data_IF_080164942701
#
_entry.id   IF_080164942701
#
_cell.length_a   1.000
_cell.length_b   1.000
_cell.length_c   1.000
_cell.angle_alpha   90.00
_cell.angle_beta   90.00
_cell.angle_gamma   90.00
#
_symmetry.space_group_name_H-M   'P 1'
#
loop_
_entity.id
_entity.type
_entity.pdbx_description
1 polymer ?
#
# COMPACT_ATOMS: atom_id res chain seq x y z
N UNK A 1 46.81 -39.24 55.95
CA UNK A 1 48.33 -39.24 56.38
C UNK A 1 48.82 -37.54 56.45
N UNK A 2 48.41 -36.81 57.60
CA UNK A 2 50.26 -35.59 57.70
C UNK A 2 50.00 -34.62 56.94
N UNK A 3 50.06 -33.85 57.34
CA UNK A 3 50.73 -32.69 58.36
C UNK A 3 51.25 -31.24 57.59
N UNK A 4 50.32 -29.76 57.94
CA UNK A 4 50.84 -28.88 59.05
C UNK A 4 51.66 -27.86 58.03
N UNK A 5 50.46 -26.62 58.86
CA UNK A 5 51.64 -25.46 59.80
C UNK A 5 52.68 -24.58 58.79
N UNK A 6 53.07 -23.56 58.46
CA UNK A 6 52.88 -22.79 60.10
C UNK A 6 52.95 -21.15 59.32
N UNK A 7 52.62 -19.99 59.54
CA UNK A 7 52.30 -18.97 60.70
C UNK A 7 53.51 -18.13 60.16
N UNK A 8 53.95 -17.00 60.67
CA UNK A 8 54.12 -15.25 60.85
C UNK A 8 54.30 -14.80 59.74
N UNK A 9 53.47 -13.61 60.57
CA UNK A 9 53.84 -12.52 61.28
C UNK A 9 55.16 -11.43 61.21
N UNK A 10 54.14 -10.29 61.13
CA UNK A 10 54.90 -9.06 62.17
C UNK A 10 55.66 -8.13 60.77
N UNK A 11 55.00 -6.79 60.94
CA UNK A 11 55.11 -5.71 61.85
C UNK A 11 56.01 -4.72 60.83
N UNK A 12 55.78 -3.68 60.49
CA UNK A 12 55.72 -2.04 61.68
C UNK A 12 56.27 -1.05 60.36
N UNK A 13 55.11 -0.06 60.53
CA UNK A 13 55.15 0.93 60.68
C UNK A 13 55.93 1.90 59.39
N UNK A 14 55.29 3.38 59.07
CA UNK A 14 54.73 4.29 59.40
C UNK A 14 54.81 5.41 58.22
N UNK A 15 54.53 6.34 58.79
CA UNK A 15 54.56 8.00 58.47
C UNK A 15 53.66 8.23 57.26
N UNK A 16 52.09 9.23 57.80
CA UNK A 16 51.65 10.24 57.10
C UNK A 16 52.83 11.46 56.73
N UNK A 17 51.76 11.75 55.52
CA UNK A 17 51.45 12.92 55.27
C UNK A 17 50.13 13.47 54.48
N UNK A 18 49.56 14.40 55.31
CA UNK A 18 48.46 15.02 54.87
C UNK A 18 48.71 15.86 53.59
N UNK A 19 47.87 15.91 53.00
CA UNK A 19 46.89 17.43 52.59
C UNK A 19 45.25 16.95 51.39
N UNK A 20 44.98 17.68 52.01
CA UNK A 20 43.46 18.74 51.45
C UNK A 20 42.73 18.06 50.64
N UNK A 21 41.41 18.15 50.70
CA UNK A 21 40.64 17.90 50.69
C UNK A 21 39.90 18.99 49.62
N UNK A 22 39.66 18.50 48.17
CA UNK A 22 38.66 19.20 47.60
C UNK A 22 37.19 18.32 47.05
N UNK A 23 35.90 18.80 47.85
CA UNK A 23 34.37 18.40 47.92
C UNK A 23 34.28 18.88 46.36
N UNK A 24 34.45 17.81 45.60
CA UNK A 24 33.08 18.11 44.17
C UNK A 24 32.20 16.64 44.84
N UNK A 25 30.85 17.16 45.04
CA UNK A 25 29.68 16.95 44.60
C UNK A 25 29.37 16.78 43.01
N UNK A 26 29.58 15.64 42.82
CA UNK A 26 29.16 15.51 41.32
C UNK A 26 27.70 14.68 41.47
N UNK A 27 26.90 15.43 41.42
CA UNK A 27 25.09 14.80 41.43
C UNK A 27 24.85 14.30 40.06
N UNK A 28 24.93 12.94 39.78
CA UNK A 28 24.92 12.32 38.90
C UNK A 28 23.13 12.67 38.80
N UNK A 29 22.87 13.55 37.07
CA UNK A 29 21.44 13.95 36.36
C UNK A 29 21.30 12.17 35.94
N UNK A 30 20.57 12.30 36.51
CA UNK A 30 19.66 10.95 35.60
C UNK A 30 19.52 11.65 34.24
N UNK A 31 20.23 10.90 33.15
CA UNK A 31 20.20 11.32 31.94
C UNK A 31 18.59 10.75 31.73
N UNK A 32 18.12 12.19 31.60
CA UNK A 32 16.75 11.69 30.54
C UNK A 32 16.73 11.40 29.20
N UNK A 33 16.85 9.93 29.03
CA UNK A 33 16.64 9.29 27.44
C UNK A 33 16.07 9.81 26.39
N UNK A 34 16.16 11.22 26.01
CA UNK A 34 16.17 11.43 24.62
C UNK A 34 16.79 10.66 23.66
N UNK A 35 15.60 10.27 23.27
CA UNK A 35 15.96 8.98 22.14
C UNK A 35 16.25 10.28 20.63
N UNK A 36 17.53 10.45 20.99
CA UNK A 36 17.68 11.52 19.38
C UNK A 36 17.84 10.84 18.57
N UNK A 37 17.29 10.68 16.90
CA UNK A 37 17.50 10.23 16.03
C UNK A 37 19.50 10.35 16.21
N UNK A 38 20.04 9.53 15.82
CA UNK A 38 21.12 9.14 15.69
C UNK A 38 21.72 10.27 14.22
N UNK A 39 21.94 11.41 14.44
CA UNK A 39 22.05 12.70 13.31
C UNK A 39 22.80 12.35 12.25
N UNK A 40 24.03 11.45 12.20
CA UNK A 40 24.83 10.81 10.75
C UNK A 40 24.09 9.24 10.31
N UNK A 41 22.96 9.01 11.01
CA UNK A 41 22.62 7.36 9.87
C UNK A 41 21.86 7.80 9.15
N UNK A 42 21.37 7.32 7.88
CA UNK A 42 21.09 7.32 6.64
C UNK A 42 20.13 5.89 6.38
N UNK A 43 19.27 6.08 6.75
CA UNK A 43 18.52 5.05 6.52
C UNK A 43 18.51 4.53 4.33
N UNK A 44 18.29 3.22 4.45
CA UNK A 44 18.47 2.47 3.10
C UNK A 44 16.97 1.93 2.93
N UNK A 45 16.19 2.38 1.67
CA UNK A 45 14.91 2.01 1.81
C UNK A 45 14.15 1.56 0.64
N UNK A 46 13.86 0.21 0.18
CA UNK A 46 13.49 -0.12 -1.12
C UNK A 46 12.29 0.00 -1.37
N UNK A 47 12.01 0.69 -2.49
CA UNK A 47 10.28 0.47 -3.25
C UNK A 47 10.12 -0.39 -4.26
N UNK A 48 9.17 -1.60 -4.04
CA UNK A 48 8.92 -2.10 -5.23
C UNK A 48 7.70 -1.74 -5.28
N UNK A 49 7.58 -1.10 -6.84
CA UNK A 49 6.40 -0.62 -7.87
C UNK A 49 5.73 -1.57 -8.71
N UNK A 50 4.75 -2.30 -8.67
CA UNK A 50 4.38 -3.58 -9.97
C UNK A 50 4.45 -3.10 -11.18
N UNK A 51 3.48 -1.63 -11.43
CA UNK A 51 3.65 -1.08 -12.58
C UNK A 51 3.69 0.63 -12.68
N UNK A 52 3.73 1.17 -13.64
CA UNK A 52 3.44 2.89 -13.83
C UNK A 52 2.12 2.83 -14.05
N UNK A 53 1.56 3.67 -13.51
CA UNK A 53 -0.13 4.40 -13.42
C UNK A 53 -0.29 5.50 -12.53
N UNK A 54 -1.32 6.44 -12.41
CA UNK A 54 -1.49 7.40 -11.53
C UNK A 54 -1.72 7.01 -10.48
N UNK A 55 -2.81 6.11 -10.03
CA UNK A 55 -3.00 5.62 -8.65
C UNK A 55 -1.45 5.12 -7.66
N UNK A 56 -0.26 4.37 -8.42
CA UNK A 56 0.94 3.42 -7.93
C UNK A 56 1.75 4.53 -7.77
N UNK A 57 2.10 5.78 -9.06
CA UNK A 57 3.12 6.55 -9.18
C UNK A 57 2.85 8.12 -8.04
N UNK A 58 1.12 8.18 -7.60
CA UNK A 58 1.02 8.93 -6.67
C UNK A 58 1.28 8.41 -5.39
N UNK A 59 1.01 7.06 -5.16
CA UNK A 59 1.19 6.27 -3.77
C UNK A 59 2.63 6.36 -3.63
N UNK A 60 3.34 5.82 -4.54
CA UNK A 60 5.33 5.75 -4.30
C UNK A 60 5.56 7.62 -4.30
N UNK A 61 4.82 8.55 -4.66
CA UNK A 61 5.42 10.06 -4.58
C UNK A 61 5.22 10.29 -3.08
N UNK A 62 3.63 10.49 -2.87
CA UNK A 62 3.55 10.36 -1.31
C UNK A 62 4.09 9.71 0.00
N UNK A 63 4.86 8.68 -0.43
CA UNK A 63 6.13 8.42 0.72
C UNK A 63 6.73 8.73 0.15
N UNK A 64 7.72 8.74 -0.86
CA UNK A 64 8.60 9.50 -0.50
C UNK A 64 8.85 10.65 -0.32
N UNK A 65 7.48 11.88 -0.49
CA UNK A 65 7.54 13.04 -0.16
C UNK A 65 7.48 12.79 1.63
N UNK A 66 6.55 11.71 2.53
CA UNK A 66 6.69 11.91 3.70
C UNK A 66 8.13 11.57 4.51
N UNK A 67 8.84 10.30 3.66
CA UNK A 67 10.17 9.95 4.16
C UNK A 67 11.05 11.52 4.18
N UNK A 68 10.96 12.10 3.19
CA UNK A 68 12.02 13.18 3.06
C UNK A 68 11.63 14.47 3.90
N UNK A 69 10.20 14.82 4.25
CA UNK A 69 9.61 15.83 4.88
C UNK A 69 9.96 15.08 6.32
N UNK A 70 9.91 14.49 6.62
CA UNK A 70 10.03 13.45 8.40
C UNK A 70 11.33 13.24 8.70
N UNK A 71 12.38 12.25 8.23
CA UNK A 71 13.98 12.25 8.23
C UNK A 71 14.74 12.83 7.94
N UNK A 72 14.11 14.17 6.48
CA UNK A 72 15.09 14.90 5.83
C UNK A 72 16.09 14.15 4.71
N UNK A 73 15.64 14.50 3.72
CA UNK A 73 16.20 14.37 2.51
C UNK A 73 18.00 13.50 2.45
N UNK A 74 18.74 14.00 3.15
CA UNK A 74 20.24 13.66 3.60
C UNK A 74 20.36 12.51 4.25
N UNK A 75 18.80 12.00 5.50
CA UNK A 75 18.82 11.23 5.79
C UNK A 75 18.47 9.75 5.45
N UNK A 76 17.77 9.64 4.84
CA UNK A 76 16.94 8.74 3.50
C UNK A 76 17.49 8.44 1.97
N UNK A 77 18.08 7.36 1.84
CA UNK A 77 18.08 6.70 0.50
C UNK A 77 17.18 5.67 0.43
N UNK A 78 16.16 6.39 -1.33
CA UNK A 78 15.03 5.58 -1.69
C UNK A 78 15.54 4.89 -3.11
N UNK A 79 15.27 3.53 -3.20
CA UNK A 79 15.81 2.79 -4.33
C UNK A 79 14.58 2.48 -4.73
N UNK A 80 14.02 3.26 -5.92
CA UNK A 80 12.34 2.97 -6.29
C UNK A 80 12.51 1.95 -7.79
N UNK A 81 12.07 0.94 -7.93
CA UNK A 81 12.07 -0.33 -8.93
C UNK A 81 10.72 -0.76 -9.36
N UNK A 82 10.53 -0.50 -10.95
CA UNK A 82 9.05 -0.92 -11.46
C UNK A 82 9.11 -2.14 -12.08
N UNK A 83 8.15 -3.14 -11.45
CA UNK A 83 8.64 -4.63 -12.22
C UNK A 83 7.53 -4.40 -13.87
N UNK A 84 7.37 -3.18 -14.18
CA UNK A 84 6.63 -3.46 -15.29
C UNK A 84 5.49 -3.88 -16.03
N UNK A 85 4.51 -4.64 -14.84
CA UNK A 85 3.44 -5.07 -14.85
C UNK A 85 3.59 -6.65 -14.75
N UNK A 86 4.82 -7.23 -14.92
CA UNK A 86 5.14 -8.55 -14.36
C UNK A 86 5.36 -8.64 -13.29
N UNK A 87 4.48 -9.78 -12.22
CA UNK A 87 4.56 -9.73 -10.80
C UNK A 87 5.72 -10.63 -10.43
N UNK A 88 6.20 -11.55 -11.44
CA UNK A 88 7.23 -12.43 -11.76
C UNK A 88 8.71 -11.56 -11.80
N UNK A 89 8.53 -10.60 -11.82
CA UNK A 89 9.78 -9.64 -11.52
C UNK A 89 9.97 -8.59 -9.93
N UNK A 90 8.66 -8.58 -9.78
CA UNK A 90 9.05 -8.09 -8.23
C UNK A 90 10.18 -9.11 -7.42
N UNK A 91 9.72 -10.52 -7.46
CA UNK A 91 10.88 -11.27 -6.58
C UNK A 91 12.17 -10.76 -7.14
N UNK A 92 12.75 -10.47 -8.18
CA UNK A 92 14.03 -10.13 -8.38
C UNK A 92 14.30 -8.93 -7.79
N UNK A 93 13.42 -7.98 -7.76
CA UNK A 93 13.73 -6.71 -7.76
C UNK A 93 13.59 -6.56 -5.95
N UNK A 94 13.15 -7.14 -4.89
CA UNK A 94 13.00 -7.62 -3.72
C UNK A 94 13.78 -8.07 -3.17
N UNK A 95 14.10 -9.58 -3.41
CA UNK A 95 15.69 -10.31 -3.94
C UNK A 95 16.89 -9.45 -3.55
N UNK A 96 16.95 -8.03 -4.28
CA UNK A 96 18.06 -6.77 -4.51
C UNK A 96 17.94 -6.16 -3.59
N UNK A 97 16.70 -6.02 -3.12
CA UNK A 97 16.71 -5.32 -1.46
C UNK A 97 17.10 -5.83 -0.31
N UNK A 98 16.86 -7.21 0.00
CA UNK A 98 17.70 -8.16 1.18
C UNK A 98 19.00 -8.20 0.79
N UNK A 99 19.43 -8.49 -0.34
CA UNK A 99 20.90 -8.37 -0.70
C UNK A 99 21.81 -7.49 -0.12
N UNK A 100 20.90 -6.22 -0.33
CA UNK A 100 21.45 -4.79 -0.02
C UNK A 100 21.41 -4.41 1.31
N UNK A 101 20.50 -5.53 1.86
CA UNK A 101 20.15 -5.03 3.48
C UNK A 101 19.82 -3.67 3.83
N UNK A 102 18.27 -3.45 3.10
CA UNK A 102 17.58 -2.55 3.34
C UNK A 102 16.84 -2.10 4.53
N UNK A 103 17.01 -1.11 4.86
CA UNK A 103 16.20 -1.16 6.62
C UNK A 103 15.02 -0.95 6.79
N UNK A 104 14.29 -0.87 5.01
CA UNK A 104 13.15 -1.45 4.94
C UNK A 104 12.39 -1.22 3.99
N UNK A 105 11.32 -2.11 3.56
CA UNK A 105 10.61 -2.24 2.06
C UNK A 105 9.67 -1.95 2.24
N UNK A 106 9.27 -0.94 0.88
CA UNK A 106 7.84 -0.79 0.39
C UNK A 106 7.48 -1.32 -0.49
N UNK A 107 6.04 -1.76 -0.73
CA UNK A 107 5.56 -3.03 -1.27
C UNK A 107 4.54 -2.26 -2.21
N UNK A 108 4.20 -1.56 -3.41
CA UNK A 108 3.35 -0.79 -3.86
C UNK A 108 2.70 -1.45 -4.84
N UNK A 109 1.51 -2.01 -4.22
CA UNK A 109 0.42 -3.23 -5.27
C UNK A 109 0.88 -4.56 -4.16
N UNK A 110 -0.69 -5.48 -4.84
CA UNK A 110 -0.71 -6.99 -4.13
C UNK A 110 0.16 -7.87 -5.12
N UNK A 111 1.07 -7.66 -5.69
CA UNK A 111 1.87 -8.66 -6.34
C UNK A 111 3.21 -8.46 -5.15
N UNK A 112 4.00 -6.94 -5.21
CA UNK A 112 4.85 -7.30 -4.62
C UNK A 112 4.87 -7.00 -3.15
N UNK A 113 3.81 -6.94 -2.42
CA UNK A 113 3.91 -7.44 -0.75
C UNK A 113 3.60 -9.01 -1.03
N UNK A 114 3.01 -9.92 -2.05
CA UNK A 114 3.56 -10.88 -2.28
C UNK A 114 4.88 -11.40 -2.01
N UNK A 115 5.49 -10.65 -2.99
CA UNK A 115 7.23 -10.88 -3.63
C UNK A 115 8.03 -10.39 -2.06
N UNK A 116 7.61 -9.18 -1.67
CA UNK A 116 8.44 -9.26 -0.16
C UNK A 116 8.05 -10.47 0.63
N UNK A 117 6.41 -10.36 0.96
CA UNK A 117 5.96 -11.46 2.19
C UNK A 117 7.20 -12.43 1.79
N UNK A 118 7.28 -13.40 0.39
CA UNK A 118 7.66 -14.16 0.29
C UNK A 118 9.55 -14.59 0.41
N UNK A 119 9.96 -12.70 0.88
CA UNK A 119 12.09 -13.00 0.34
C UNK A 119 12.49 -12.53 1.81
N UNK A 120 11.87 -11.81 2.66
CA UNK A 120 11.92 -11.84 3.69
C UNK A 120 10.93 -11.60 5.18
N UNK A 121 11.66 -12.71 6.20
CA UNK A 121 10.95 -12.64 7.57
C UNK A 121 11.60 -11.34 8.59
N UNK A 122 12.76 -10.63 8.29
CA UNK A 122 13.09 -9.90 9.35
C UNK A 122 13.43 -8.46 8.59
N UNK A 123 13.59 -7.83 7.61
CA UNK A 123 13.09 -6.86 7.15
C UNK A 123 11.91 -5.94 7.17
N UNK A 124 11.81 -5.25 7.69
CA UNK A 124 10.06 -4.14 7.49
C UNK A 124 9.62 -4.32 6.71
N UNK A 125 8.33 -4.66 6.16
CA UNK A 125 7.49 -4.56 4.68
C UNK A 125 6.54 -3.46 4.97
N UNK A 126 6.01 -2.77 4.39
CA UNK A 126 5.03 -1.85 4.29
C UNK A 126 4.47 -2.14 2.81
N UNK A 127 3.39 -2.66 3.00
CA UNK A 127 1.89 -2.60 1.82
C UNK A 127 1.36 -1.35 1.63
N UNK A 128 1.63 -0.93 0.40
CA UNK A 128 0.35 0.17 -0.19
C UNK A 128 -0.22 0.24 -1.10
N UNK A 129 -1.20 0.52 -1.41
CA UNK A 129 -2.19 0.26 -2.39
C UNK A 129 -2.18 -1.57 -2.67
N UNK A 130 -2.61 -2.01 -1.40
CA UNK A 130 -2.99 -3.28 -1.09
C UNK A 130 -4.84 -3.33 -0.49
N UNK A 131 -5.21 -3.94 -1.60
CA UNK A 131 -6.73 -4.12 -1.43
C UNK A 131 -7.19 -4.79 -0.29
N UNK A 132 -6.86 -5.53 0.18
CA UNK A 132 -7.13 -6.99 1.36
C UNK A 132 -6.26 -7.96 1.00
N UNK A 133 -5.45 -7.71 2.82
CA UNK A 133 -4.27 -8.17 3.31
C UNK A 133 -3.79 -9.36 3.46
N UNK A 134 -5.62 -9.92 4.01
CA UNK A 134 -5.98 -11.42 4.02
C UNK A 134 -5.94 -11.93 3.14
N UNK A 135 -6.35 -11.78 1.69
CA UNK A 135 -6.44 -12.32 0.58
C UNK A 135 -5.08 -11.95 0.15
N UNK A 136 -3.91 -11.29 -0.08
CA UNK A 136 -2.83 -10.78 -0.47
C UNK A 136 -2.05 -12.04 0.23
N UNK A 137 -2.05 -12.36 1.47
CA UNK A 137 -1.15 -13.01 1.95
C UNK A 137 -1.52 -14.60 2.49
N UNK A 138 -3.14 -15.16 2.16
CA UNK A 138 -4.05 -15.97 2.31
C UNK A 138 -3.81 -16.33 4.14
N UNK A 139 -4.38 -15.38 4.58
CA UNK A 139 -4.35 -15.21 5.89
C UNK A 139 -5.69 -15.42 6.10
N UNK A 140 -6.20 -16.61 7.26
CA UNK A 140 -7.97 -17.02 7.41
C UNK A 140 -8.35 -16.01 8.31
N UNK A 141 -7.41 -16.16 9.64
CA UNK A 141 -8.03 -15.09 10.78
C UNK A 141 -7.85 -13.45 10.07
N UNK A 142 -7.39 -12.97 9.02
CA UNK A 142 -7.36 -11.65 9.07
C UNK A 142 -8.15 -10.71 10.04
N UNK A 143 -7.59 -10.14 10.96
CA UNK A 143 -8.67 -8.87 11.73
C UNK A 143 -8.23 -7.35 11.80
N UNK A 144 -7.44 -7.24 10.91
CA UNK A 144 -6.70 -5.73 10.60
C UNK A 144 -5.44 -5.56 11.01
N UNK A 145 -4.43 -6.68 11.58
CA UNK A 145 -3.21 -6.48 11.77
C UNK A 145 -2.92 -7.78 11.13
N UNK A 146 -1.19 -7.90 10.50
CA UNK A 146 -0.63 -9.16 9.60
C UNK A 146 0.19 -9.62 11.02
N UNK A 147 0.88 -8.46 11.36
CA UNK A 147 1.70 -9.27 12.51
C UNK A 147 3.09 -9.30 11.80
N UNK A 148 4.17 -9.80 12.76
CA UNK A 148 5.82 -10.41 12.18
C UNK A 148 6.06 -9.25 11.46
N UNK A 149 6.96 -8.86 10.61
CA UNK A 149 7.19 -7.78 10.09
C UNK A 149 6.43 -7.19 8.70
N UNK A 150 5.62 -6.84 9.02
CA UNK A 150 4.12 -6.78 8.27
C UNK A 150 3.22 -5.81 8.70
N UNK A 151 3.15 -4.19 7.27
CA UNK A 151 1.66 -3.87 7.67
C UNK A 151 1.47 -3.03 6.89
N UNK A 152 0.71 -2.00 6.53
CA UNK A 152 1.13 -0.62 5.60
C UNK A 152 -0.79 -0.10 5.74
N UNK A 153 -1.10 -0.12 4.33
CA UNK A 153 -2.44 0.52 4.31
C UNK A 153 -2.88 0.24 3.20
N UNK A 154 -4.31 0.32 3.46
CA UNK A 154 -5.14 -0.51 2.15
C UNK A 154 -5.88 0.15 1.55
N UNK A 155 -6.26 0.08 0.04
CA UNK A 155 -6.72 1.09 -0.97
C UNK A 155 -8.29 0.67 -0.82
N UNK A 156 -8.90 -0.60 0.34
CA UNK A 156 -10.04 -1.16 -0.23
C UNK A 156 -11.03 -0.45 0.37
N UNK A 157 -11.80 0.78 -0.85
CA UNK A 157 -12.70 0.98 -0.94
C UNK A 157 -14.45 0.44 -0.21
N UNK A 158 -15.62 0.63 -0.01
CA UNK A 158 -16.38 0.52 0.54
C UNK A 158 -16.84 -0.30 -1.01
N UNK A 159 -16.99 -1.13 -1.28
CA UNK A 159 -17.25 -2.28 -2.40
C UNK A 159 -18.55 -2.00 -2.59
N UNK A 160 -19.42 -2.31 -1.76
CA UNK A 160 -21.39 -2.20 -1.64
C UNK A 160 -21.99 -1.09 -1.97
N UNK A 161 -21.13 0.13 -1.91
CA UNK A 161 -21.39 1.74 -2.64
C UNK A 161 -20.66 1.64 -3.87
N UNK A 162 -19.91 0.87 -4.21
CA UNK A 162 -19.49 1.18 -5.31
C UNK A 162 -20.53 0.32 -6.46
N UNK A 163 -20.89 -0.63 -5.63
CA UNK A 163 -22.24 -1.28 -6.69
C UNK A 163 -23.35 -0.58 -6.89
N UNK A 164 -23.77 0.19 -5.44
CA UNK A 164 -24.60 1.05 -5.72
C UNK A 164 -24.42 2.32 -6.42
N UNK A 165 -23.46 2.52 -6.76
CA UNK A 165 -23.12 3.70 -7.41
C UNK A 165 -23.58 2.97 -8.88
N UNK A 166 -23.34 1.76 -9.46
CA UNK A 166 -24.04 1.41 -10.61
C UNK A 166 -25.08 1.73 -10.78
N UNK A 167 -26.05 1.14 -9.93
CA UNK A 167 -27.39 1.48 -9.86
C UNK A 167 -27.99 3.08 -9.84
N UNK A 168 -27.54 4.03 -9.43
CA UNK A 168 -28.03 5.47 -9.02
C UNK A 168 -27.41 6.03 -10.53
N UNK A 169 -26.22 5.33 -10.80
CA UNK A 169 -26.01 6.32 -12.28
C UNK A 169 -26.13 5.64 -13.42
N UNK A 170 -27.04 4.57 -13.28
CA UNK A 170 -27.63 3.66 -14.57
C UNK A 170 -28.59 2.78 -13.98
N UNK A 171 -29.86 3.58 -13.90
CA UNK A 171 -31.06 3.18 -13.07
C UNK A 171 -32.08 2.23 -13.51
N UNK A 172 -31.59 1.65 -15.15
CA UNK A 172 -32.78 0.91 -15.81
C UNK A 172 -31.56 -0.45 -15.75
N UNK A 173 -30.44 -0.47 -15.14
CA UNK A 173 -29.16 -1.69 -15.61
C UNK A 173 -29.78 -3.46 -15.45
N UNK A 174 -29.29 -4.17 -16.05
CA UNK A 174 -29.97 -5.62 -16.04
C UNK A 174 -28.66 -6.39 -16.04
N UNK A 175 -27.48 -5.74 -16.96
CA UNK A 175 -26.33 -6.46 -17.46
C UNK A 175 -25.44 -5.84 -16.82
N UNK A 176 -24.35 -6.22 -15.94
CA UNK A 176 -23.05 -5.97 -15.80
C UNK A 176 -22.33 -6.67 -16.02
N UNK A 177 -21.18 -5.68 -16.97
CA UNK A 177 -19.77 -6.51 -17.25
C UNK A 177 -18.76 -6.07 -16.21
N UNK A 178 -18.07 -7.62 -15.44
CA UNK A 178 -17.14 -7.33 -14.58
C UNK A 178 -16.08 -7.59 -15.51
N UNK A 179 -15.26 -6.85 -15.84
CA UNK A 179 -14.01 -6.59 -16.32
C UNK A 179 -12.74 -6.42 -15.21
N UNK A 180 -12.10 -6.86 -15.51
CA UNK A 180 -11.21 -7.36 -14.40
C UNK A 180 -9.64 -8.68 -14.93
N UNK A 181 -8.40 -7.97 -14.22
CA UNK A 181 -7.66 -9.30 -14.68
C UNK A 181 -7.48 -10.27 -13.81
N UNK A 182 -7.49 -11.51 -14.39
CA UNK A 182 -7.56 -12.71 -14.03
C UNK A 182 -6.26 -13.41 -12.94
N UNK A 183 -5.06 -12.27 -13.34
CA UNK A 183 -3.84 -12.89 -12.42
C UNK A 183 -3.72 -11.58 -11.57
N UNK A 184 -4.53 -11.03 -10.74
CA UNK A 184 -4.71 -10.11 -9.94
C UNK A 184 -5.39 -10.65 -8.71
N UNK A 185 -5.32 -10.98 -7.37
CA UNK A 185 -5.81 -11.42 -6.16
C UNK A 185 -6.87 -10.21 -5.75
N UNK A 186 -6.62 -9.32 -5.72
CA UNK A 186 -7.64 -7.89 -5.19
C UNK A 186 -8.19 -7.83 -6.34
N UNK A 187 -8.39 -7.98 -7.44
CA UNK A 187 -9.23 -7.81 -8.55
C UNK A 187 -10.72 -8.78 -8.58
N UNK A 188 -9.54 -9.89 -8.17
CA UNK A 188 -10.78 -11.30 -8.11
C UNK A 188 -11.81 -11.33 -6.72
N UNK A 189 -10.36 -10.64 -5.82
CA UNK A 189 -11.81 -10.17 -4.45
C UNK A 189 -12.87 -9.63 -4.64
N UNK A 190 -12.53 -8.27 -5.65
CA UNK A 190 -13.63 -7.39 -5.26
C UNK A 190 -14.49 -7.77 -6.50
N UNK A 191 -14.16 -8.10 -7.58
CA UNK A 191 -15.26 -8.70 -8.57
C UNK A 191 -15.94 -9.89 -7.61
N UNK A 192 -15.90 -10.43 -7.14
CA UNK A 192 -16.49 -11.57 -6.13
C UNK A 192 -17.67 -10.78 -5.32
N UNK A 193 -16.71 -9.64 -4.36
CA UNK A 193 -18.16 -8.95 -3.93
C UNK A 193 -19.02 -8.12 -4.47
N UNK A 194 -18.97 -7.42 -5.13
CA UNK A 194 -19.66 -6.80 -6.13
C UNK A 194 -20.65 -7.50 -7.28
N UNK A 195 -20.16 -8.86 -7.52
CA UNK A 195 -21.05 -9.84 -8.10
C UNK A 195 -22.13 -10.34 -7.10
N UNK A 196 -21.52 -10.94 -5.99
CA UNK A 196 -22.67 -11.72 -5.24
C UNK A 196 -23.56 -10.28 -4.29
N UNK A 197 -23.14 -9.08 -4.19
CA UNK A 197 -23.76 -8.11 -4.31
C UNK A 197 -25.28 -7.40 -4.96
N UNK A 198 -24.40 -7.66 -6.15
CA UNK A 198 -25.44 -7.17 -7.32
C UNK A 198 -26.58 -8.08 -7.97
N UNK A 199 -26.05 -9.62 -7.66
CA UNK A 199 -26.87 -10.86 -7.77
C UNK A 199 -28.20 -10.96 -6.83
N UNK A 200 -27.71 -10.94 -5.72
CA UNK A 200 -28.83 -10.76 -4.81
C UNK A 200 -29.65 -9.52 -4.82
N UNK A 201 -29.30 -8.25 -5.99
CA UNK A 201 -30.82 -7.30 -6.30
C UNK A 201 -31.12 -7.67 -7.48
N UNK A 202 -30.81 -9.02 -8.01
CA UNK A 202 -31.62 -9.17 -9.20
C UNK A 202 -30.88 -9.26 -10.74
N UNK A 203 -29.36 -8.24 -10.20
CA UNK A 203 -28.46 -8.08 -11.35
C UNK A 203 -28.18 -9.28 -12.53
N UNK A 204 -27.76 -9.26 -13.50
CA UNK A 204 -26.85 -10.26 -14.50
C UNK A 204 -25.61 -9.53 -14.09
N UNK A 205 -24.76 -10.76 -13.60
CA UNK A 205 -23.63 -10.25 -13.92
C UNK A 205 -22.68 -11.06 -14.69
N UNK A 206 -21.71 -10.63 -15.75
CA UNK A 206 -21.00 -11.48 -16.31
C UNK A 206 -19.61 -10.84 -15.91
N UNK A 207 -18.68 -11.94 -15.67
CA UNK A 207 -17.62 -11.93 -15.69
C UNK A 207 -16.53 -11.79 -17.54
N UNK A 208 -15.69 -10.92 -17.62
CA UNK A 208 -15.01 -10.91 -18.47
C UNK A 208 -13.22 -10.53 -17.92
N UNK A 209 -12.94 -11.86 -18.20
CA UNK A 209 -10.98 -11.35 -17.43
C UNK A 209 -10.33 -11.80 -18.67
N UNK A 210 -9.27 -11.45 -18.26
CA UNK A 210 -7.77 -10.97 -19.56
C UNK A 210 -6.79 -11.08 -17.83
N UNK A 211 -5.69 -12.07 -18.84
CA UNK A 211 -4.86 -12.23 -17.93
C UNK A 211 -3.42 -11.76 -17.81
N UNK A 212 -2.90 -10.83 -19.05
CA UNK A 212 -2.10 -9.66 -19.23
C UNK A 212 -2.95 -8.78 -20.18
N UNK A 213 -2.20 -7.74 -20.42
CA UNK A 213 -2.18 -6.40 -21.23
C UNK A 213 -2.96 -6.55 -22.59
N UNK A 214 -2.52 -8.02 -23.37
CA UNK A 214 -2.52 -8.12 -24.68
C UNK A 214 -3.99 -8.58 -25.08
N UNK A 215 -4.50 -8.76 -24.07
CA UNK A 215 -6.11 -9.16 -24.41
C UNK A 215 -7.01 -8.40 -23.92
N UNK A 216 -6.63 -7.03 -23.29
CA UNK A 216 -7.89 -5.93 -22.67
C UNK A 216 -8.36 -5.81 -23.92
N UNK A 217 -8.25 -5.44 -24.75
CA UNK A 217 -8.84 -4.47 -25.99
C UNK A 217 -10.01 -5.52 -26.34
N UNK A 218 -9.25 -7.13 -27.20
CA UNK A 218 -10.44 -7.74 -26.82
C UNK A 218 -11.31 -8.34 -26.35
N UNK A 219 -10.94 -8.41 -24.80
CA UNK A 219 -12.14 -8.73 -23.70
C UNK A 219 -13.28 -7.44 -23.32
N UNK A 220 -12.16 -6.17 -23.59
CA UNK A 220 -13.01 -5.07 -23.36
C UNK A 220 -14.14 -4.81 -24.50
N UNK A 221 -13.85 -5.31 -25.93
CA UNK A 221 -15.24 -5.28 -26.69
C UNK A 221 -16.69 -5.90 -26.63
N UNK A 222 -15.88 -7.17 -26.53
CA UNK A 222 -16.85 -8.12 -25.84
C UNK A 222 -17.57 -7.41 -24.36
N UNK A 223 -17.12 -7.30 -23.69
CA UNK A 223 -17.67 -6.85 -22.18
C UNK A 223 -18.53 -5.65 -22.56
N UNK A 224 -18.08 -4.85 -23.48
CA UNK A 224 -18.77 -3.33 -23.84
C UNK A 224 -20.20 -3.98 -24.63
N UNK A 225 -20.01 -5.01 -25.64
CA UNK A 225 -21.19 -5.47 -26.53
C UNK A 225 -22.23 -6.24 -25.88
N UNK A 226 -21.85 -6.88 -24.85
CA UNK A 226 -22.69 -7.79 -23.83
C UNK A 226 -23.53 -7.19 -22.87
N UNK A 227 -23.15 -5.71 -22.49
CA UNK A 227 -23.51 -5.36 -20.62
C UNK A 227 -23.94 -3.79 -20.94
N UNK A 228 -24.94 -3.38 -20.10
CA UNK A 228 -25.13 -2.19 -20.07
C UNK A 228 -24.45 -0.76 -19.34
N UNK A 229 -23.70 -1.98 -18.58
CA UNK A 229 -22.55 -1.24 -17.33
C UNK A 229 -21.61 -1.76 -17.33
N UNK A 230 -20.34 -1.54 -17.54
CA UNK A 230 -19.57 -2.27 -17.01
C UNK A 230 -18.55 -1.90 -15.39
N UNK A 231 -18.36 -2.73 -14.92
CA UNK A 231 -17.46 -2.45 -13.56
C UNK A 231 -15.96 -2.89 -13.63
N UNK A 232 -15.23 -2.13 -13.47
CA UNK A 232 -13.77 -2.63 -13.44
C UNK A 232 -13.10 -1.98 -11.75
N UNK A 233 -12.44 -3.27 -10.93
CA UNK A 233 -12.54 -2.58 -9.49
C UNK A 233 -10.57 -1.42 -9.65
N UNK A 234 -10.34 -2.05 -8.64
CA UNK A 234 -8.83 -1.64 -8.17
C UNK A 234 -8.05 -2.88 -8.92
N UNK A 235 -7.74 -2.37 -10.15
CA UNK A 235 -7.10 -3.43 -10.96
C UNK A 235 -5.70 -2.85 -11.97
N UNK A 236 -4.29 -3.12 -11.67
CA UNK A 236 -3.47 -2.21 -12.20
C UNK A 236 -3.01 -2.59 -13.27
N UNK A 237 -3.69 -3.79 -14.11
CA UNK A 237 -3.11 -4.30 -15.47
C UNK A 237 -4.52 -3.12 -16.28
N UNK A 238 -6.03 -2.89 -15.61
CA UNK A 238 -6.63 -1.55 -16.50
C UNK A 238 -6.22 -0.86 -16.21
N UNK A 239 -5.83 -0.20 -15.03
CA UNK A 239 -5.47 1.33 -14.76
C UNK A 239 -3.64 1.50 -15.86
N UNK A 240 -3.30 0.65 -16.45
CA UNK A 240 -2.39 0.68 -16.88
C UNK A 240 -2.47 0.78 -18.88
N UNK A 241 -3.86 0.45 -18.94
CA UNK A 241 -4.57 0.65 -20.32
C UNK A 241 -6.12 0.92 -20.53
N UNK A 242 -6.20 2.06 -19.44
CA UNK A 242 -7.38 3.28 -19.82
C UNK A 242 -7.95 3.70 -21.23
N UNK A 243 -6.38 4.23 -21.57
CA UNK A 243 -6.78 4.90 -23.24
C UNK A 243 -7.55 3.87 -23.88
N UNK A 244 -6.87 2.82 -24.20
CA UNK A 244 -7.30 1.45 -24.99
C UNK A 244 -8.82 0.98 -24.51
N UNK A 245 -9.04 0.74 -23.10
CA UNK A 245 -10.34 0.58 -22.95
C UNK A 245 -11.56 1.84 -23.02
N UNK A 246 -10.88 3.39 -22.51
CA UNK A 246 -11.60 4.05 -22.95
C UNK A 246 -11.79 4.53 -24.66
N UNK A 247 -10.92 4.25 -25.09
CA UNK A 247 -11.73 3.89 -26.67
C UNK A 247 -13.16 3.71 -27.44
N UNK A 248 -12.67 2.20 -26.47
CA UNK A 248 -13.87 1.19 -26.60
C UNK A 248 -14.57 1.54 -26.47
N UNK A 249 -15.03 1.75 -24.94
CA UNK A 249 -16.21 2.25 -24.44
C UNK A 249 -17.15 3.39 -24.60
N UNK A 250 -16.21 4.27 -24.91
CA UNK A 250 -17.12 5.59 -25.57
C UNK A 250 -17.57 4.83 -27.37
N UNK A 251 -16.94 4.42 -28.11
CA UNK A 251 -17.13 4.12 -29.37
C UNK A 251 -18.52 3.07 -29.19
N UNK A 252 -18.87 2.16 -28.29
CA UNK A 252 -19.20 1.00 -27.80
C UNK A 252 -20.63 2.03 -27.07
N UNK A 253 -20.70 3.40 -26.64
CA UNK A 253 -21.76 4.14 -25.81
C UNK A 253 -21.83 2.99 -24.23
N UNK A 254 -20.67 2.37 -23.92
CA UNK A 254 -20.97 1.84 -23.06
C UNK A 254 -20.25 2.16 -21.41
N UNK A 255 -21.07 2.59 -20.07
CA UNK A 255 -21.01 3.24 -19.31
C UNK A 255 -19.54 2.07 -18.13
N UNK A 256 -18.36 2.97 -17.59
CA UNK A 256 -17.84 2.00 -16.57
C UNK A 256 -17.67 2.97 -15.62
N UNK A 257 -18.26 1.93 -14.52
CA UNK A 257 -18.05 2.65 -13.23
C UNK A 257 -16.59 1.83 -12.59
N UNK A 258 -15.49 2.97 -11.72
CA UNK A 258 -14.22 2.27 -11.63
C UNK A 258 -14.08 2.38 -10.47
N UNK A 259 -13.33 1.27 -10.16
CA UNK A 259 -12.74 1.07 -8.60
C UNK A 259 -12.38 1.53 -8.31
N UNK A 260 -11.47 2.44 -8.82
CA UNK A 260 -10.21 3.91 -8.82
C UNK A 260 -10.17 5.05 -9.61
N UNK A 261 -9.43 5.70 -8.92
CA UNK A 261 -9.77 7.67 -9.45
C UNK A 261 -9.12 7.59 -10.93
N UNK A 262 -7.65 6.81 -11.44
CA UNK A 262 -7.21 6.65 -12.73
C UNK A 262 -7.55 6.14 -13.50
N UNK A 263 -8.57 5.00 -13.36
CA UNK A 263 -9.81 4.04 -14.17
C UNK A 263 -10.75 4.95 -14.59
N UNK A 264 -11.11 5.58 -13.89
CA UNK A 264 -12.05 6.25 -14.07
C UNK A 264 -11.92 7.71 -14.76
N UNK A 265 -11.02 8.37 -14.60
CA UNK A 265 -10.19 9.59 -15.47
C UNK A 265 -9.93 8.71 -16.63
N UNK A 266 -9.74 7.74 -17.10
CA UNK A 266 -9.14 7.47 -18.45
C UNK A 266 -10.29 7.09 -18.93
N UNK A 267 -11.09 6.36 -18.72
CA UNK A 267 -12.52 5.78 -19.24
C UNK A 267 -13.80 5.05 -18.49
N UNK A 268 -13.93 5.82 -17.60
CA UNK A 268 -15.22 5.74 -16.31
C UNK A 268 -15.60 6.84 -16.63
N UNK A 269 -17.60 6.81 -15.71
CA UNK A 269 -18.00 7.92 -15.81
C UNK A 269 -18.02 8.08 -14.66
N UNK A 270 -18.11 7.37 -13.24
CA UNK A 270 -17.79 7.48 -11.83
C UNK A 270 -17.28 6.44 -11.13
N UNK A 271 -16.22 6.98 -9.88
CA UNK A 271 -15.76 5.57 -8.89
C UNK A 271 -16.01 6.24 -7.27
N UNK A 272 -15.98 5.16 -6.41
CA UNK A 272 -15.87 5.85 -5.09
C UNK A 272 -14.40 5.49 -5.18
N UNK A 273 -13.47 6.28 -4.75
CA UNK A 273 -12.01 6.15 -4.49
C UNK A 273 -11.31 6.65 -3.45
N UNK A 274 -10.22 6.74 -2.80
CA UNK A 274 -9.46 7.58 -1.94
C UNK A 274 -8.64 8.04 -2.90
N UNK A 275 -7.65 8.93 -1.89
CA UNK A 275 -6.23 9.48 -2.45
C UNK A 275 -5.12 8.63 -2.54
N UNK A 276 -4.64 8.29 -3.52
CA UNK A 276 -3.48 7.33 -3.41
C UNK A 276 -1.86 7.89 -3.25
N UNK A 277 -1.61 9.54 -3.07
CA UNK A 277 -1.01 10.20 -2.82
C UNK A 277 -0.84 9.99 -1.51
N UNK A 278 -2.25 10.30 -0.62
CA UNK A 278 -2.20 10.70 1.20
C UNK A 278 -1.88 8.92 1.65
N UNK A 279 -2.52 8.48 0.75
CA UNK A 279 -2.57 6.55 1.20
C UNK A 279 -0.75 6.65 1.32
N UNK A 280 -0.27 6.60 0.25
CA UNK A 280 1.59 6.67 -0.16
C UNK A 280 1.84 7.61 1.31
N UNK A 281 1.57 8.76 1.27
CA UNK A 281 2.70 9.71 2.34
C UNK A 281 1.65 8.74 4.18
N UNK A 282 0.49 8.31 4.39
CA UNK A 282 0.67 8.03 5.31
C UNK A 282 1.60 6.75 5.45
N UNK A 283 1.61 5.79 4.56
CA UNK A 283 2.94 4.84 4.39
C UNK A 283 4.21 5.07 5.05
N UNK A 284 4.63 6.30 4.43
CA UNK A 284 5.58 6.93 4.40
C UNK A 284 5.79 7.36 6.09
N UNK A 285 4.50 7.69 6.58
CA UNK A 285 4.19 7.97 8.06
C UNK A 285 4.80 7.31 9.11
N UNK A 286 3.73 5.88 8.86
CA UNK A 286 4.30 4.70 9.24
C UNK A 286 5.71 4.12 9.73
N UNK A 287 6.43 4.12 8.17
CA UNK A 287 7.73 4.10 7.96
C UNK A 287 8.83 4.94 8.55
N UNK A 288 8.58 6.43 8.42
CA UNK A 288 9.53 7.00 9.51
C UNK A 288 9.46 6.34 10.76
N UNK A 289 8.30 6.40 11.51
CA UNK A 289 8.20 6.10 13.07
C UNK A 289 8.75 4.79 12.94
N UNK A 290 8.97 3.43 12.02
CA UNK A 290 9.27 2.13 12.19
C UNK A 290 11.38 2.58 12.52
N UNK A 291 11.57 3.23 11.33
CA UNK A 291 12.86 3.69 10.92
C UNK A 291 13.41 4.47 12.30
N UNK A 292 12.57 4.82 12.84
CA UNK A 292 13.24 5.78 14.05
C UNK A 292 13.18 4.79 15.30
N UNK A 293 12.51 3.87 15.37
CA UNK A 293 12.20 2.99 16.69
C UNK A 293 11.48 3.58 17.36
N UNK A 294 10.53 3.98 16.94
CA UNK A 294 9.31 4.43 17.41
C UNK A 294 8.26 3.62 17.95
N UNK A 295 8.27 2.99 16.65
CA UNK A 295 6.71 1.75 16.42
C UNK A 295 7.17 0.40 16.35
N UNK A 296 6.57 -0.76 16.77
CA UNK A 296 7.24 -1.97 16.64
C UNK A 296 5.63 -2.38 15.05
N UNK A 297 6.25 -2.85 14.04
CA UNK A 297 5.34 -3.37 13.07
C UNK A 297 4.36 -3.91 13.08
N UNK A 298 4.89 -4.98 14.27
CA UNK A 298 4.28 -6.52 14.47
C UNK A 298 2.75 -5.81 15.08
N UNK A 299 3.15 -4.72 15.63
CA UNK A 299 1.29 -4.10 16.41
C UNK A 299 1.22 -3.25 15.67
N UNK A 300 1.18 -2.72 14.70
CA UNK A 300 0.80 -1.94 13.69
C UNK A 300 -0.59 -2.59 13.29
N UNK A 301 -1.63 -1.49 12.95
CA UNK A 301 -2.71 -2.30 12.45
C UNK A 301 -2.84 -1.90 10.89
N UNK A 302 -3.55 -2.24 9.57
CA UNK A 302 -3.43 -1.74 8.58
C UNK A 302 -4.20 -0.39 8.41
N UNK A 303 -4.02 0.66 7.90
CA UNK A 303 -4.27 1.80 8.17
C UNK A 303 -5.34 1.99 6.47
N UNK A 304 -6.53 2.27 6.79
CA UNK A 304 -7.58 2.65 6.11
C UNK A 304 -7.51 4.23 5.65
N UNK A 305 -7.73 4.52 4.03
CA UNK A 305 -8.17 5.94 3.96
C UNK A 305 -9.64 6.36 3.62
N UNK A 306 -9.72 7.46 3.30
CA UNK A 306 -11.33 7.74 3.34
C UNK A 306 -11.92 7.56 1.72
N UNK A 307 -12.74 7.37 1.47
CA UNK A 307 -13.10 7.32 -0.09
C UNK A 307 -14.06 8.67 -0.33
N UNK A 308 -14.09 8.87 -1.68
CA UNK A 308 -15.03 10.03 -2.11
C UNK A 308 -15.71 9.64 -3.28
N UNK A 309 -17.34 9.81 -3.49
CA UNK A 309 -17.56 9.92 -4.84
C UNK A 309 -17.32 10.87 -6.21
N UNK A 310 -16.88 10.33 -6.51
CA UNK A 310 -15.92 11.19 -8.24
C UNK A 310 -16.34 11.13 -9.21
N UNK A 311 -16.70 12.05 -9.68
CA UNK A 311 -17.07 11.88 -11.48
C UNK A 311 -16.24 12.62 -12.85
N UNK A 312 -16.22 11.74 -13.80
CA UNK A 312 -15.86 12.54 -15.35
C UNK A 312 -16.44 13.06 -15.66
N UNK A 313 -16.82 14.40 -15.55
CA UNK A 313 -17.57 14.91 -16.39
C UNK A 313 -17.93 15.31 -17.83
N UNK A 314 -16.67 14.87 -18.75
CA UNK A 314 -16.45 14.91 -20.14
C UNK A 314 -17.36 13.19 -20.40
N UNK A 315 -17.30 11.92 -19.90
CA UNK A 315 -17.79 10.67 -20.14
C UNK A 315 -19.23 10.76 -19.91
N UNK A 316 -19.03 11.71 -18.78
CA UNK A 316 -21.12 11.65 -18.32
C UNK A 316 -21.60 12.35 -19.21
N UNK A 317 -20.82 13.70 -19.72
CA UNK A 317 -21.72 14.55 -20.69
C UNK A 317 -21.86 13.98 -21.88
N UNK A 318 -20.68 13.07 -22.57
CA UNK A 318 -21.06 12.50 -23.48
C UNK A 318 -21.86 11.06 -23.66
N UNK A 319 -21.32 10.57 -22.53
CA UNK A 319 -22.82 9.59 -22.60
C UNK A 319 -24.24 9.93 -21.87
N UNK A 320 -24.55 11.00 -22.25
CA UNK A 320 -25.77 11.82 -21.25
C UNK A 320 -25.96 11.08 -19.73
N UNK A 321 -25.10 10.92 -19.03
CA UNK A 321 -25.64 10.48 -17.35
C UNK A 321 -25.38 11.58 -16.93
N UNK A 322 -26.54 11.29 -16.23
CA UNK A 322 -27.08 12.62 -14.88
C UNK A 322 -26.02 12.14 -13.82
N UNK A 323 -25.27 12.90 -13.42
CA UNK A 323 -25.04 12.43 -11.82
C UNK A 323 -25.52 13.24 -11.02
N UNK A 324 -25.81 12.14 -9.73
CA UNK A 324 -26.74 12.74 -8.79
C UNK A 324 -25.98 13.74 -8.10
N UNK A 325 -26.40 14.28 -7.19
CA UNK A 325 -26.03 15.10 -5.96
C UNK A 325 -24.63 14.39 -4.86
N UNK A 326 -23.77 15.18 -4.41
CA UNK A 326 -22.84 14.45 -3.46
C UNK A 326 -21.60 13.44 -4.11
N UNK A 327 -21.63 13.85 -5.36
CA UNK A 327 -20.22 13.14 -6.39
C UNK A 327 -19.27 14.62 -6.85
N UNK A 328 -17.94 14.73 -6.06
CA UNK A 328 -17.03 15.55 -7.08
C UNK A 328 -16.84 15.22 -8.54
N UNK A 329 -16.62 16.28 -9.00
CA UNK A 329 -15.73 16.07 -10.26
C UNK A 329 -14.66 16.12 -10.31
N UNK A 330 -14.42 15.02 -11.20
CA UNK A 330 -12.04 14.69 -11.22
C UNK A 330 -11.92 16.06 -11.69
N UNK A 331 -10.46 16.35 -10.90
CA UNK A 331 -10.09 17.52 -12.00
C UNK A 331 -9.34 16.79 -12.86
N UNK A 332 -9.21 17.85 -14.31
CA UNK A 332 -9.08 17.52 -15.51
C UNK A 332 -7.27 17.59 -15.45
#
# INVERSE_FOLDING_TARGET
MKKKRSLCAALLAGLIVTAVCLTGCGQKAAGNGSSGVDSDKVYQVGVCQLTQHDALDAATQGFVDALNTILGSEHVNIDVQVASGDSTTCTPIVNSFVNKKVDLIMANATPALQAAYNATTSIPILGTSVTEYGVALGLSDFSGTVGGNISGTSDLAPLTEQADMILDLVPQVKTVGLLYCSAEPNSEYQVKVVEDYLSNKGITCTRYSFSDSNDVAAVTTKAAADSDVIYIPTDNTAASRTETIGSIVRSAKTPVVAGEQGICAGCGIATLSISYYDLGYKTGEMAAQILKGEADISQMPIEYANASKLYNADMCQELGITVPEGYTALEG
#
